data_IF_465099462972
#
_entry.id   IF_465099462972
#
_cell.length_a   1.000
_cell.length_b   1.000
_cell.length_c   1.000
_cell.angle_alpha   90.00
_cell.angle_beta   90.00
_cell.angle_gamma   90.00
#
_symmetry.space_group_name_H-M   'P 1'
#
loop_
_entity.id
_entity.type
_entity.pdbx_description
1 polymer ?
#
# COMPACT_ATOMS: atom_id res chain seq x y z
N UNK A 1 -18.32 0.32 26.81
CA UNK A 1 -17.35 -0.53 25.86
C UNK A 1 -16.00 0.63 24.87
N UNK A 2 -15.38 0.74 25.44
CA UNK A 2 -14.35 1.07 24.51
C UNK A 2 -14.09 1.31 23.03
N UNK A 3 -14.52 1.24 22.28
CA UNK A 3 -14.40 0.75 20.34
C UNK A 3 -13.73 1.49 20.27
N UNK A 4 -12.34 0.73 20.30
CA UNK A 4 -10.94 0.82 19.82
C UNK A 4 -11.01 1.49 18.64
N UNK A 5 -11.06 3.24 18.48
CA UNK A 5 -11.52 3.86 17.35
C UNK A 5 -10.50 3.62 16.27
N UNK A 6 -10.31 2.77 15.22
CA UNK A 6 -9.35 2.95 13.92
C UNK A 6 -9.33 4.35 13.78
N UNK A 7 -8.93 5.38 14.22
CA UNK A 7 -9.43 6.71 13.47
C UNK A 7 -8.60 6.75 12.04
N UNK A 8 -7.87 5.97 11.91
CA UNK A 8 -6.74 6.12 10.62
C UNK A 8 -7.64 4.85 9.67
N UNK A 9 -8.62 4.59 9.42
CA UNK A 9 -9.44 4.14 8.79
C UNK A 9 -10.58 3.98 8.26
N UNK A 10 -10.65 5.47 8.60
CA UNK A 10 -11.98 6.82 8.48
C UNK A 10 -11.48 7.41 6.97
N UNK A 11 -10.48 7.18 6.15
CA UNK A 11 -10.59 7.50 5.10
C UNK A 11 -9.53 6.66 4.47
N UNK A 12 -10.01 6.94 2.69
CA UNK A 12 -9.28 6.52 1.87
C UNK A 12 -7.63 6.69 1.33
N UNK A 13 -7.42 7.81 2.19
CA UNK A 13 -6.41 8.40 1.61
C UNK A 13 -5.02 7.24 1.24
N UNK A 14 -5.31 6.26 2.35
CA UNK A 14 -4.37 5.15 2.09
C UNK A 14 -3.89 4.18 0.86
N UNK A 15 -5.44 4.05 0.72
CA UNK A 15 -5.57 3.38 -0.66
C UNK A 15 -5.33 4.34 -2.15
N UNK A 16 -5.71 5.82 -2.06
CA UNK A 16 -5.45 6.60 -2.78
C UNK A 16 -4.08 6.73 -2.73
N UNK A 17 -2.74 6.74 -1.98
CA UNK A 17 -1.35 6.83 -2.03
C UNK A 17 -0.85 5.97 -2.55
N UNK A 18 -1.41 4.47 -2.30
CA UNK A 18 -0.64 3.10 -2.86
C UNK A 18 -1.19 3.48 -4.35
N UNK A 19 -2.33 3.36 -5.03
CA UNK A 19 -3.20 3.62 -6.02
C UNK A 19 -2.11 4.93 -7.21
N UNK A 20 -1.56 5.42 -5.84
CA UNK A 20 -0.90 6.69 -6.89
C UNK A 20 0.20 6.42 -7.02
N UNK A 21 0.90 5.35 -6.51
CA UNK A 21 2.46 5.22 -6.62
C UNK A 21 2.62 4.06 -7.66
N UNK A 22 1.41 3.13 -7.73
CA UNK A 22 1.33 2.18 -8.31
C UNK A 22 1.42 2.76 -10.16
N UNK A 23 0.87 3.54 -10.28
CA UNK A 23 0.47 4.60 -11.50
C UNK A 23 1.57 5.42 -11.90
N UNK A 24 2.22 6.17 -10.98
CA UNK A 24 3.69 6.91 -11.65
C UNK A 24 4.49 5.87 -11.94
N UNK A 25 4.63 4.44 -10.82
CA UNK A 25 5.76 3.26 -11.77
C UNK A 25 5.06 2.77 -13.07
N UNK A 26 3.87 2.65 -13.45
CA UNK A 26 3.30 2.44 -14.83
C UNK A 26 3.04 3.08 -16.01
N UNK A 27 3.15 4.63 -15.43
CA UNK A 27 3.50 5.75 -16.61
C UNK A 27 4.60 5.55 -17.17
N UNK A 28 6.06 5.31 -16.28
CA UNK A 28 7.12 5.02 -17.44
C UNK A 28 7.19 3.70 -17.93
N UNK A 29 6.13 2.55 -17.49
CA UNK A 29 6.54 1.03 -18.28
C UNK A 29 5.85 1.39 -19.40
N UNK A 30 4.70 2.02 -19.47
CA UNK A 30 3.50 2.63 -20.82
C UNK A 30 2.92 1.08 -21.14
N UNK A 31 3.68 -0.07 -21.37
CA UNK A 31 2.90 -1.20 -21.67
C UNK A 31 3.54 -2.68 -21.21
N UNK A 32 3.07 -3.42 -20.65
CA UNK A 32 3.31 -4.94 -20.18
C UNK A 32 3.70 -6.12 -20.82
N UNK A 33 4.67 -6.39 -21.03
CA UNK A 33 4.79 -7.48 -22.11
C UNK A 33 4.29 -8.89 -21.83
N UNK A 34 3.93 -9.11 -20.33
CA UNK A 34 2.81 -10.28 -20.00
C UNK A 34 2.00 -9.73 -18.65
N UNK A 35 1.56 -10.42 -18.16
CA UNK A 35 0.65 -10.15 -16.80
C UNK A 35 1.69 -10.57 -15.38
N UNK A 36 2.42 -11.04 -15.55
CA UNK A 36 3.43 -11.85 -14.71
C UNK A 36 4.47 -10.62 -14.57
N UNK A 37 4.65 -9.89 -15.45
CA UNK A 37 5.29 -8.43 -15.40
C UNK A 37 4.69 -7.59 -14.33
N UNK A 38 3.74 -7.34 -14.96
CA UNK A 38 2.57 -6.00 -13.69
C UNK A 38 2.41 -6.97 -12.42
N UNK A 39 2.56 -7.89 -12.20
CA UNK A 39 2.49 -8.60 -10.98
C UNK A 39 3.67 -8.67 -10.26
N UNK A 40 4.73 -8.82 -11.01
CA UNK A 40 6.22 -8.58 -10.63
C UNK A 40 6.06 -7.12 -9.86
N UNK A 41 5.86 -6.34 -10.26
CA UNK A 41 6.13 -4.29 -10.78
C UNK A 41 5.15 -4.52 -9.23
N UNK A 42 3.49 -4.82 -8.94
CA UNK A 42 2.70 -4.57 -8.44
C UNK A 42 3.01 -5.14 -6.86
N UNK A 43 3.88 -6.32 -7.01
CA UNK A 43 4.27 -7.12 -5.43
C UNK A 43 5.37 -6.60 -5.04
N UNK A 44 6.00 -5.74 -5.58
CA UNK A 44 7.51 -4.99 -5.39
C UNK A 44 7.05 -3.83 -4.40
N UNK A 45 5.91 -2.98 -5.30
CA UNK A 45 5.52 -1.63 -4.55
C UNK A 45 4.98 -2.24 -3.32
N UNK A 46 4.21 -3.08 -2.79
CA UNK A 46 3.71 -3.43 -1.77
C UNK A 46 4.58 -4.16 -0.89
N UNK A 47 5.69 -4.80 -1.39
CA UNK A 47 6.72 -5.38 -0.42
C UNK A 47 7.29 -3.82 -0.09
N UNK A 48 7.72 -2.94 -0.61
CA UNK A 48 8.44 -1.67 -0.24
C UNK A 48 7.14 -0.98 1.04
N UNK A 49 5.99 -0.49 0.51
CA UNK A 49 5.12 -0.65 1.57
C UNK A 49 4.69 -1.40 3.05
N UNK A 50 5.13 -2.53 2.52
CA UNK A 50 4.56 -3.66 3.81
C UNK A 50 6.02 -3.11 4.73
N UNK A 51 7.25 -3.27 4.28
CA UNK A 51 8.38 -3.03 5.41
C UNK A 51 8.21 -1.48 5.48
N UNK A 52 8.21 -0.58 4.86
CA UNK A 52 7.90 0.71 5.50
C UNK A 52 6.55 0.78 6.46
N UNK A 53 5.72 -0.02 6.51
CA UNK A 53 4.40 -0.31 7.62
C UNK A 53 5.15 -1.04 8.76
N UNK A 54 6.14 -2.16 9.18
CA UNK A 54 6.63 -2.64 9.79
C UNK A 54 7.49 -1.61 10.87
N UNK A 55 8.63 -0.69 9.68
CA UNK A 55 9.74 -0.05 10.49
C UNK A 55 8.81 1.29 10.74
N UNK A 56 8.06 1.53 10.69
CA UNK A 56 7.53 2.86 10.63
C UNK A 56 6.76 3.06 12.41
N UNK A 57 7.30 4.08 12.83
CA UNK A 57 6.82 4.26 14.55
C UNK A 57 5.12 4.27 14.58
N UNK A 58 4.77 4.88 13.41
CA UNK A 58 3.62 5.06 13.57
C UNK A 58 2.36 4.19 12.39
N UNK A 59 1.99 3.25 13.34
CA UNK A 59 0.99 1.97 12.82
C UNK A 59 0.25 2.38 12.22
N UNK A 60 -0.62 2.08 11.53
CA UNK A 60 -1.80 2.13 10.64
C UNK A 60 -2.58 1.40 11.10
N UNK A 61 -2.68 -0.22 11.18
CA UNK A 61 -3.38 -1.09 11.66
C UNK A 61 -2.72 -1.69 13.14
N UNK A 62 -3.22 -1.36 14.33
CA UNK A 62 -2.47 -2.34 15.25
C UNK A 62 -3.00 -3.56 15.39
N UNK A 63 -3.01 -5.02 15.00
CA UNK A 63 -3.00 -6.18 15.28
C UNK A 63 -2.68 -7.10 16.49
N UNK A 64 -2.56 -5.95 17.66
CA UNK A 64 -2.62 -6.68 18.79
C UNK A 64 -4.02 -6.90 19.45
N UNK A 65 -4.25 -8.14 19.24
CA UNK A 65 -5.69 -9.20 19.95
C UNK A 65 -4.81 -10.05 20.90
#
# INVERSE_FOLDING_TARGET
VQGNSHNRLKSTNLIERLNQEVRRREKIIRIFPNQTSANRLIGAVLMDLHDEWIYSSRKYINFDK
#
